data_IF_948729834658
#
_entry.id   IF_948729834658
#
_cell.length_a   1.000
_cell.length_b   1.000
_cell.length_c   1.000
_cell.angle_alpha   90.00
_cell.angle_beta   90.00
_cell.angle_gamma   90.00
#
_symmetry.space_group_name_H-M   'P 1'
#
loop_
_entity.id
_entity.type
_entity.pdbx_description
1 polymer ?
#
# COMPACT_ATOMS: atom_id res chain seq x y z
N UNK A 1 35.30 26.88 94.53
CA UNK A 1 35.60 27.07 93.71
C UNK A 1 35.87 25.50 92.93
N UNK A 2 35.09 25.48 91.66
CA UNK A 2 36.17 24.91 90.87
C UNK A 2 36.63 23.29 90.78
N UNK A 3 36.47 22.48 90.01
CA UNK A 3 36.04 22.77 87.90
C UNK A 3 36.07 21.19 87.72
N UNK A 4 34.65 20.50 86.77
CA UNK A 4 34.27 19.52 86.64
C UNK A 4 35.53 19.20 85.04
N UNK A 5 36.20 18.41 84.94
CA UNK A 5 37.36 17.59 83.45
C UNK A 5 36.07 17.14 83.18
N UNK A 6 35.28 17.34 81.89
CA UNK A 6 34.61 15.96 81.03
C UNK A 6 35.97 15.11 80.22
N UNK A 7 35.89 13.68 79.96
CA UNK A 7 36.32 13.18 79.68
C UNK A 7 36.87 13.35 77.97
N UNK A 8 37.54 13.34 77.38
CA UNK A 8 38.18 13.40 75.49
C UNK A 8 37.32 12.28 75.14
N UNK A 9 36.59 12.26 74.78
CA UNK A 9 36.26 10.97 73.47
C UNK A 9 37.11 11.22 72.11
N UNK A 10 38.06 10.25 72.26
CA UNK A 10 38.84 10.26 70.86
C UNK A 10 37.88 9.94 69.79
N UNK A 11 37.99 10.47 68.40
CA UNK A 11 37.32 10.70 67.05
C UNK A 11 38.09 9.62 65.89
N UNK A 12 37.54 8.89 65.88
CA UNK A 12 37.32 7.76 64.77
C UNK A 12 38.34 8.38 63.88
N UNK A 13 39.32 7.79 63.27
CA UNK A 13 40.07 8.29 62.11
C UNK A 13 39.03 7.74 60.66
N UNK A 14 38.51 8.82 60.13
CA UNK A 14 37.90 9.23 58.46
C UNK A 14 38.83 8.00 57.83
N UNK A 15 38.45 6.98 57.28
CA UNK A 15 39.35 6.03 55.91
C UNK A 15 38.32 6.99 55.12
N UNK A 16 38.68 7.31 54.10
CA UNK A 16 38.47 8.02 52.59
C UNK A 16 37.78 7.25 51.57
N UNK A 17 36.91 6.00 52.11
CA UNK A 17 36.69 5.15 50.96
C UNK A 17 35.52 5.28 50.87
N UNK A 18 34.34 6.20 51.41
CA UNK A 18 32.77 6.36 50.52
C UNK A 18 33.16 7.38 49.49
N UNK A 19 33.63 8.00 49.11
CA UNK A 19 34.02 8.56 47.39
C UNK A 19 34.35 7.83 46.54
N UNK A 20 34.88 6.98 46.80
CA UNK A 20 35.25 5.91 45.69
C UNK A 20 34.08 4.70 45.90
N UNK A 21 32.77 4.51 46.59
CA UNK A 21 32.17 3.32 46.56
C UNK A 21 31.05 4.24 45.60
N UNK A 22 30.97 5.78 46.02
CA UNK A 22 29.91 6.77 45.20
C UNK A 22 30.10 6.54 44.00
N UNK A 23 31.67 6.84 43.45
CA UNK A 23 31.88 6.91 41.73
C UNK A 23 31.68 5.73 41.47
N UNK A 24 31.62 4.47 41.78
CA UNK A 24 31.46 3.32 40.86
C UNK A 24 30.07 2.86 41.21
N UNK A 25 29.39 3.20 42.27
CA UNK A 25 27.80 3.36 41.68
C UNK A 25 27.28 4.18 41.12
N UNK A 26 27.81 5.42 40.66
CA UNK A 26 27.28 6.54 40.08
C UNK A 26 27.66 5.91 38.41
N UNK A 27 29.29 5.33 38.14
CA UNK A 27 29.77 4.79 37.48
C UNK A 27 28.92 3.67 36.90
N UNK A 28 28.22 2.73 37.48
CA UNK A 28 27.54 1.67 36.85
C UNK A 28 26.25 1.74 36.45
N UNK A 29 25.74 2.84 37.19
CA UNK A 29 24.41 3.21 37.16
C UNK A 29 24.56 4.24 35.76
N UNK A 30 25.17 5.43 35.51
CA UNK A 30 25.67 6.13 34.23
C UNK A 30 25.47 4.60 32.83
N UNK A 31 26.57 3.69 33.29
CA UNK A 31 26.33 2.49 32.15
C UNK A 31 24.58 1.82 31.99
N UNK A 32 24.38 1.48 33.06
CA UNK A 32 23.37 1.08 32.82
C UNK A 32 21.76 2.18 31.98
N UNK A 33 22.13 3.51 32.58
CA UNK A 33 21.21 4.35 31.45
C UNK A 33 21.96 4.57 30.36
N UNK A 34 23.61 4.86 30.08
CA UNK A 34 23.45 4.40 28.68
C UNK A 34 23.26 3.18 27.69
N UNK A 35 23.13 2.04 28.43
CA UNK A 35 22.77 0.54 27.96
C UNK A 35 21.29 1.02 27.45
N UNK A 36 20.40 0.70 28.58
CA UNK A 36 19.24 1.57 28.46
C UNK A 36 18.28 2.62 27.25
N UNK A 37 19.16 3.69 27.15
CA UNK A 37 19.25 4.85 26.33
C UNK A 37 19.25 3.80 24.28
N UNK A 38 20.38 3.02 24.83
CA UNK A 38 20.64 2.82 23.40
C UNK A 38 19.51 1.53 22.76
N UNK A 39 19.12 0.72 23.75
CA UNK A 39 18.15 -0.37 23.30
C UNK A 39 16.71 0.91 23.10
N UNK A 40 16.31 1.79 23.77
CA UNK A 40 15.22 2.77 23.98
C UNK A 40 15.24 3.14 22.30
N UNK A 41 16.31 3.61 21.94
CA UNK A 41 16.63 4.29 20.33
C UNK A 41 16.53 3.06 19.15
N UNK A 42 16.92 2.27 19.40
CA UNK A 42 16.78 0.52 18.77
C UNK A 42 14.89 0.72 18.59
N UNK A 43 14.75 -0.04 19.74
CA UNK A 43 13.09 -0.22 19.90
C UNK A 43 12.21 1.04 18.76
N UNK A 44 12.41 2.35 19.29
CA UNK A 44 11.57 3.61 18.76
C UNK A 44 11.59 3.23 16.90
N UNK A 45 13.40 3.09 16.59
CA UNK A 45 13.56 2.84 14.78
C UNK A 45 13.12 1.36 14.45
N UNK A 46 12.48 0.22 15.09
CA UNK A 46 11.97 -0.93 14.70
C UNK A 46 10.49 -0.28 14.54
N UNK A 47 9.97 0.05 15.44
CA UNK A 47 8.50 0.19 15.98
C UNK A 47 8.28 1.58 14.62
N UNK A 48 8.71 2.56 14.55
CA UNK A 48 8.48 3.45 13.39
C UNK A 48 8.89 3.04 11.93
N UNK A 49 9.45 1.97 11.80
CA UNK A 49 9.20 1.01 10.51
C UNK A 49 8.20 0.41 10.35
N UNK A 50 7.79 -0.30 11.14
CA UNK A 50 6.85 -1.16 11.59
C UNK A 50 5.59 -0.13 10.95
N UNK A 51 5.28 0.84 12.06
CA UNK A 51 4.25 1.69 11.65
C UNK A 51 4.49 2.55 10.76
N UNK A 52 5.20 2.71 9.83
CA UNK A 52 5.17 2.81 8.48
C UNK A 52 5.04 2.18 7.55
N UNK A 53 5.26 1.08 7.63
CA UNK A 53 4.77 0.21 6.41
C UNK A 53 3.67 -0.06 7.02
N UNK A 54 2.99 -0.31 7.93
CA UNK A 54 1.48 -0.41 8.51
C UNK A 54 0.42 0.60 8.09
N UNK A 55 0.81 1.75 7.81
CA UNK A 55 0.03 2.98 7.15
C UNK A 55 0.66 2.52 5.85
N UNK A 56 1.41 2.46 5.13
CA UNK A 56 1.72 2.07 3.76
C UNK A 56 0.89 1.03 3.00
N UNK A 57 0.78 -0.56 4.00
CA UNK A 57 -0.21 -0.96 3.96
C UNK A 57 -1.79 -0.86 3.56
N UNK A 58 -2.46 0.17 4.46
CA UNK A 58 -3.36 0.84 4.50
C UNK A 58 -3.68 1.76 3.61
N UNK A 59 -2.69 2.56 3.15
CA UNK A 59 -2.82 3.24 1.66
C UNK A 59 -3.18 2.29 0.55
N UNK A 60 -2.22 1.09 0.66
CA UNK A 60 -2.58 -0.06 -0.99
C UNK A 60 -3.77 -0.67 -1.32
N UNK A 61 -4.20 -0.93 0.50
CA UNK A 61 -5.92 -1.08 0.06
C UNK A 61 -6.50 -0.29 0.26
N UNK A 62 -6.91 0.92 0.38
CA UNK A 62 -7.43 1.99 -0.13
C UNK A 62 -7.35 2.25 -1.70
N UNK A 63 -6.00 2.30 -2.61
CA UNK A 63 -5.73 1.74 -3.61
C UNK A 63 -6.60 0.74 -4.20
N UNK A 64 -6.32 -0.13 -3.70
CA UNK A 64 -7.20 -1.37 -4.30
C UNK A 64 -8.61 -1.52 -4.23
N UNK A 65 -9.58 -1.04 -3.44
CA UNK A 65 -10.78 -0.11 -3.39
C UNK A 65 -10.93 0.95 -4.29
N UNK A 66 -10.20 1.81 -4.33
CA UNK A 66 -10.06 3.06 -5.40
C UNK A 66 -10.71 2.07 -6.28
N UNK A 67 -9.43 1.40 -7.14
CA UNK A 67 -8.80 0.79 -8.00
C UNK A 67 -10.83 -0.07 -8.51
N UNK A 68 -11.30 -0.70 -8.06
CA UNK A 68 -12.24 -1.95 -7.80
C UNK A 68 -13.67 -0.71 -8.28
N UNK A 69 -13.70 0.70 -7.60
CA UNK A 69 -14.55 1.39 -7.92
C UNK A 69 -14.57 2.47 -8.71
N UNK A 70 -13.04 2.38 -9.49
CA UNK A 70 -12.82 3.24 -11.31
C UNK A 70 -13.53 1.53 -11.88
N UNK A 71 -13.18 0.65 -11.94
CA UNK A 71 -13.58 -0.65 -12.04
C UNK A 71 -15.65 -0.79 -12.53
N UNK A 72 -15.97 -0.20 -11.49
CA UNK A 72 -17.32 0.07 -11.40
C UNK A 72 -17.92 0.76 -12.05
N UNK A 73 -17.20 2.22 -12.02
CA UNK A 73 -17.52 3.31 -12.30
C UNK A 73 -18.61 3.91 -11.10
N UNK A 74 -18.37 4.09 -9.93
CA UNK A 74 -19.11 3.99 -9.09
C UNK A 74 -18.19 5.05 -8.14
N UNK A 75 -18.96 6.32 -7.55
CA UNK A 75 -18.07 6.88 -6.26
C UNK A 75 -17.96 5.76 -5.54
N UNK A 76 -17.60 6.17 -3.71
CA UNK A 76 -17.35 5.65 -2.67
C UNK A 76 -18.97 5.22 -1.73
N UNK A 77 -19.62 5.98 -2.43
CA UNK A 77 -20.98 6.15 -1.95
C UNK A 77 -22.15 4.86 -2.66
N UNK A 78 -21.32 3.98 -3.91
CA UNK A 78 -22.07 3.44 -4.58
C UNK A 78 -23.07 4.16 -5.30
N UNK A 79 -23.29 5.84 -5.90
CA UNK A 79 -23.62 6.26 -6.49
C UNK A 79 -22.61 6.55 -8.14
N UNK A 80 -23.50 6.18 -9.28
CA UNK A 80 -22.32 6.14 -10.79
C UNK A 80 -21.43 7.45 -10.33
N UNK A 81 -20.27 7.58 -11.28
CA UNK A 81 -19.12 8.70 -10.89
C UNK A 81 -19.62 9.31 -12.39
N UNK A 82 -20.00 10.32 -12.19
CA UNK A 82 -20.28 11.27 -13.26
C UNK A 82 -19.93 12.73 -12.83
N UNK A 83 -18.75 12.61 -11.89
CA UNK A 83 -17.75 13.89 -11.82
C UNK A 83 -16.70 14.09 -13.15
N UNK A 84 -15.90 15.11 -13.33
CA UNK A 84 -15.41 15.19 -14.26
C UNK A 84 -14.19 14.49 -14.70
N UNK A 85 -13.60 14.15 -13.66
CA UNK A 85 -12.34 13.09 -12.89
C UNK A 85 -12.39 11.61 -13.45
N UNK A 86 -14.04 11.40 -13.56
CA UNK A 86 -14.21 10.04 -13.79
C UNK A 86 -13.95 9.48 -15.00
N UNK A 87 -13.19 8.28 -15.28
CA UNK A 87 -12.56 7.34 -16.30
C UNK A 87 -13.52 7.99 -17.53
N UNK A 88 -14.62 7.47 -17.90
CA UNK A 88 -15.84 7.87 -18.30
C UNK A 88 -15.52 9.32 -19.06
N UNK A 89 -15.35 10.43 -18.43
CA UNK A 89 -15.43 11.62 -18.73
C UNK A 89 -13.88 12.49 -18.98
N UNK A 90 -12.82 11.59 -18.71
CA UNK A 90 -11.92 11.89 -19.95
C UNK A 90 -11.52 11.29 -20.97
N UNK A 91 -11.23 12.65 -22.01
CA UNK A 91 -11.45 11.42 -23.38
C UNK A 91 -9.96 10.86 -23.31
N UNK A 92 -8.89 11.16 -23.02
CA UNK A 92 -7.69 10.74 -23.31
C UNK A 92 -7.21 9.28 -22.35
N UNK A 93 -8.57 9.09 -21.41
CA UNK A 93 -8.16 7.74 -20.46
C UNK A 93 -8.36 6.55 -21.48
N UNK A 94 -8.00 5.32 -21.53
CA UNK A 94 -8.72 3.82 -21.90
C UNK A 94 -10.14 3.94 -21.01
N UNK A 95 -10.96 3.43 -21.64
CA UNK A 95 -12.42 2.96 -20.87
C UNK A 95 -12.16 1.55 -20.44
N UNK A 96 -12.61 1.03 -19.26
CA UNK A 96 -12.98 0.21 -18.55
C UNK A 96 -13.88 -0.33 -19.92
N UNK A 97 -13.80 -2.23 -20.51
CA UNK A 97 -14.78 -2.67 -21.24
C UNK A 97 -15.94 -2.91 -20.60
N UNK A 98 -17.10 -2.73 -21.16
CA UNK A 98 -18.54 -2.89 -20.84
C UNK A 98 -19.13 -3.91 -21.55
N UNK A 99 -18.74 -3.57 -23.07
CA UNK A 99 -18.85 -5.01 -23.76
C UNK A 99 -17.88 -5.86 -24.31
N UNK A 100 -18.13 -6.86 -24.90
CA UNK A 100 -17.16 -7.72 -25.82
C UNK A 100 -16.36 -7.36 -26.66
N UNK A 101 -17.13 -6.22 -27.54
CA UNK A 101 -16.41 -6.31 -28.60
C UNK A 101 -15.64 -4.96 -28.37
N UNK A 102 -15.83 -4.16 -27.17
CA UNK A 102 -14.73 -3.21 -26.60
C UNK A 102 -13.50 -3.69 -26.01
N UNK A 103 -13.08 -5.25 -25.70
CA UNK A 103 -12.13 -5.92 -24.95
C UNK A 103 -10.78 -6.01 -25.92
N UNK A 104 -11.07 -6.07 -27.30
CA UNK A 104 -9.71 -6.55 -28.12
C UNK A 104 -9.35 -5.43 -28.74
N UNK A 105 -10.71 -4.34 -28.97
CA UNK A 105 -9.59 -2.44 -28.96
C UNK A 105 -9.35 -2.22 -28.00
N UNK A 106 -9.55 -2.12 -27.02
CA UNK A 106 -8.69 -1.43 -26.04
C UNK A 106 -7.15 -2.58 -25.38
N UNK A 107 -7.33 -3.45 -25.92
CA UNK A 107 -5.84 -4.02 -25.31
C UNK A 107 -5.18 -4.24 -26.63
N UNK A 108 -5.04 -4.05 -27.59
CA UNK A 108 -4.74 -3.46 -28.98
C UNK A 108 -4.29 -2.16 -28.91
N UNK A 109 -4.92 -0.85 -28.25
CA UNK A 109 -4.41 0.00 -28.36
C UNK A 109 -3.53 0.26 -26.94
N UNK A 110 -3.55 -0.34 -25.94
CA UNK A 110 -2.60 -0.49 -24.84
C UNK A 110 -1.96 -1.31 -25.18
N UNK A 111 -1.66 -2.75 -26.05
CA UNK A 111 -0.12 -3.30 -26.60
C UNK A 111 0.66 -1.74 -27.39
N UNK A 112 0.04 -0.78 -27.50
CA UNK A 112 0.67 -0.04 -28.79
C UNK A 112 1.53 0.93 -27.62
N UNK A 113 1.32 1.09 -26.43
CA UNK A 113 1.99 1.87 -24.87
C UNK A 113 2.94 0.94 -24.93
N UNK A 114 4.43 1.68 -24.37
CA UNK A 114 5.85 1.67 -24.02
C UNK A 114 5.61 1.01 -23.16
N UNK A 115 5.04 0.67 -22.24
CA UNK A 115 4.76 0.02 -20.83
C UNK A 115 3.48 -0.58 -20.75
N UNK A 116 2.86 -0.81 -21.92
CA UNK A 116 1.79 -1.86 -22.35
C UNK A 116 0.62 -1.23 -21.23
N UNK A 117 0.75 -0.21 -20.78
CA UNK A 117 -0.27 0.83 -19.37
C UNK A 117 -0.56 1.60 -20.20
N UNK A 118 -1.87 2.62 -19.78
CA UNK A 118 -2.36 4.16 -20.06
C UNK A 118 -3.31 4.69 -19.17
N UNK A 119 -3.34 5.33 -18.52
CA UNK A 119 -4.20 5.99 -16.96
C UNK A 119 -4.66 4.94 -15.90
N UNK A 120 -3.64 3.77 -15.82
CA UNK A 120 -3.87 2.49 -14.86
C UNK A 120 -4.31 1.38 -15.32
N UNK A 121 -4.89 1.53 -16.88
CA UNK A 121 -5.44 0.35 -17.40
C UNK A 121 -4.73 -0.14 -18.04
N UNK A 122 -4.33 -1.37 -18.23
CA UNK A 122 -2.87 -2.34 -18.29
C UNK A 122 -2.79 -3.67 -19.16
N UNK A 123 -2.65 -3.95 -20.51
CA UNK A 123 -2.87 -5.61 -20.86
C UNK A 123 -1.73 -6.56 -19.88
N UNK A 124 -2.27 -7.90 -19.74
CA UNK A 124 -1.56 -8.52 -19.25
C UNK A 124 -0.02 -8.79 -19.57
N UNK A 125 0.59 -8.60 -18.29
CA UNK A 125 1.94 -8.28 -17.99
C UNK A 125 2.89 -9.70 -18.72
N UNK A 126 3.67 -9.46 -19.63
CA UNK A 126 4.32 -10.45 -20.14
C UNK A 126 5.81 -10.54 -19.05
N UNK A 127 6.51 -11.68 -18.70
CA UNK A 127 7.44 -11.60 -18.05
C UNK A 127 7.29 -11.70 -16.77
N UNK A 128 7.84 -11.33 -16.04
CA UNK A 128 7.81 -11.24 -14.41
C UNK A 128 6.55 -10.61 -13.80
N UNK A 129 5.91 -11.30 -12.92
CA UNK A 129 4.40 -10.20 -12.53
C UNK A 129 5.00 -9.52 -10.93
N UNK A 130 5.86 -9.54 -10.39
CA UNK A 130 6.34 -8.66 -9.50
C UNK A 130 7.88 -7.44 -9.96
N UNK A 131 7.25 -6.84 -10.97
CA UNK A 131 7.93 -5.78 -11.74
C UNK A 131 8.04 -4.68 -10.80
N UNK A 132 7.26 -4.60 -9.79
CA UNK A 132 7.92 -3.61 -8.56
C UNK A 132 9.39 -3.71 -7.91
N UNK A 133 9.97 -5.00 -7.86
CA UNK A 133 11.14 -5.56 -8.00
C UNK A 133 12.08 -4.74 -8.85
N UNK A 134 11.90 -4.25 -10.08
CA UNK A 134 12.43 -3.65 -10.71
C UNK A 134 12.40 -2.16 -10.60
N UNK A 135 13.23 -1.14 -10.03
CA UNK A 135 13.37 0.03 -10.08
C UNK A 135 13.67 0.70 -10.95
N UNK A 136 14.55 0.27 -11.99
CA UNK A 136 14.80 1.08 -13.03
C UNK A 136 15.19 0.08 -14.08
N UNK A 137 16.49 0.50 -15.28
CA UNK A 137 16.01 -0.05 -16.48
C UNK A 137 17.25 -0.78 -16.38
N UNK A 138 17.53 -1.16 -15.28
CA UNK A 138 18.70 -2.13 -15.01
C UNK A 138 18.10 -3.81 -14.85
N UNK A 139 18.96 -4.33 -15.94
CA UNK A 139 18.76 -5.90 -16.09
C UNK A 139 17.29 -6.68 -16.16
N UNK A 140 16.72 -5.55 -17.16
CA UNK A 140 15.48 -5.99 -17.32
C UNK A 140 15.36 -7.12 -18.55
N UNK A 141 14.85 -7.88 -18.64
CA UNK A 141 14.62 -8.88 -19.34
C UNK A 141 13.64 -8.46 -20.35
N UNK A 142 13.52 -9.03 -21.98
CA UNK A 142 12.49 -9.02 -23.02
C UNK A 142 10.81 -8.88 -22.50
N UNK A 143 10.60 -7.50 -22.50
CA UNK A 143 9.08 -7.83 -22.38
C UNK A 143 8.90 -7.10 -20.88
N UNK A 144 9.68 -7.23 -19.98
CA UNK A 144 10.03 -6.46 -18.67
C UNK A 144 10.14 -4.60 -18.96
N UNK A 145 9.26 -4.48 -17.81
CA UNK A 145 8.63 -2.79 -17.56
C UNK A 145 9.28 -2.13 -16.29
N UNK A 146 9.86 -1.56 -15.99
CA UNK A 146 10.96 -0.80 -15.08
C UNK A 146 9.59 0.10 -14.14
N UNK A 147 9.39 -0.11 -12.62
CA UNK A 147 8.37 0.73 -11.49
C UNK A 147 8.58 1.89 -12.12
N UNK A 148 9.65 2.79 -12.19
CA UNK A 148 10.07 4.12 -12.83
C UNK A 148 8.91 4.90 -13.84
N UNK A 149 9.19 3.43 -14.60
CA UNK A 149 8.24 3.66 -16.27
C UNK A 149 6.89 3.77 -15.88
N UNK A 150 6.31 2.69 -14.79
CA UNK A 150 4.84 2.30 -14.09
C UNK A 150 4.42 3.82 -13.86
N UNK A 151 5.48 4.06 -12.85
CA UNK A 151 4.68 5.28 -11.96
C UNK A 151 5.12 6.62 -12.53
N UNK A 152 4.50 7.03 -13.45
CA UNK A 152 4.38 8.29 -14.15
C UNK A 152 2.73 8.82 -14.49
N UNK A 153 2.65 9.93 -14.55
CA UNK A 153 0.97 10.44 -14.47
C UNK A 153 0.86 9.88 -16.04
N UNK A 154 -0.18 9.81 -16.26
CA UNK A 154 -0.89 8.40 -17.17
C UNK A 154 -0.61 7.30 -17.97
N UNK A 155 0.39 6.80 -17.22
CA UNK A 155 1.08 5.10 -16.85
C UNK A 155 -0.06 4.48 -15.90
N UNK A 156 0.21 5.51 -14.32
CA UNK A 156 -0.46 4.34 -13.77
C UNK A 156 -1.65 5.69 -13.10
N UNK A 157 -2.40 4.61 -12.45
CA UNK A 157 -3.56 5.68 -11.90
C UNK A 157 -2.88 5.94 -10.20
N UNK A 158 -3.28 7.01 -9.97
CA UNK A 158 -3.34 7.78 -8.36
C UNK A 158 -5.00 7.53 -7.55
N UNK A 159 -4.80 7.44 -6.03
CA UNK A 159 -6.06 7.39 -5.67
C UNK A 159 -6.84 8.90 -5.97
N UNK A 160 -8.24 8.54 -6.17
CA UNK A 160 -9.46 9.31 -6.46
C UNK A 160 -9.38 9.92 -8.19
N UNK A 161 -8.52 9.16 -8.78
CA UNK A 161 -8.26 9.67 -9.98
C UNK A 161 -9.51 9.47 -10.55
N UNK A 162 -10.22 8.42 -10.65
CA UNK A 162 -11.30 8.24 -11.18
C UNK A 162 -12.50 7.49 -10.89
N UNK A 163 -12.82 7.73 -9.45
CA UNK A 163 -13.75 7.08 -8.25
C UNK A 163 -14.25 8.40 -7.42
N UNK A 164 -13.56 9.51 -7.76
CA UNK A 164 -14.17 10.73 -7.13
C UNK A 164 -13.72 11.04 -5.32
N UNK A 165 -12.69 9.92 -5.10
CA UNK A 165 -12.17 9.87 -3.89
C UNK A 165 -11.64 11.22 -3.55
N UNK A 166 -11.98 11.99 -2.71
CA UNK A 166 -11.01 13.02 -1.91
C UNK A 166 -9.60 12.62 -1.71
N UNK A 167 -8.90 13.78 -2.26
CA UNK A 167 -7.32 13.43 -1.06
C UNK A 167 -7.00 14.28 -0.33
N UNK A 168 -8.15 14.67 0.39
CA UNK A 168 -8.31 15.30 1.37
C UNK A 168 -7.93 16.70 1.49
N UNK A 169 -8.35 17.83 2.43
CA UNK A 169 -7.57 19.17 2.81
C UNK A 169 -7.62 19.19 3.92
N UNK A 170 -6.93 20.88 4.70
CA UNK A 170 -6.81 21.12 5.88
C UNK A 170 -8.14 20.71 6.82
N UNK A 171 -9.11 20.38 5.89
CA UNK A 171 -10.71 21.04 6.82
C UNK A 171 -11.13 19.44 6.82
N UNK A 172 -10.79 18.19 5.89
CA UNK A 172 -11.04 16.81 5.93
C UNK A 172 -9.78 15.89 5.78
N UNK A 173 -9.47 15.50 6.55
CA UNK A 173 -7.78 14.89 6.51
C UNK A 173 -8.04 13.42 5.50
N UNK A 174 -7.73 13.50 4.56
CA UNK A 174 -7.51 11.79 4.23
C UNK A 174 -6.24 11.07 4.58
N UNK A 175 -5.92 10.14 3.65
CA UNK A 175 -4.85 9.59 4.19
C UNK A 175 -3.25 10.16 3.87
N UNK A 176 -2.74 10.55 4.77
CA UNK A 176 -1.34 11.43 4.32
C UNK A 176 -0.43 10.76 3.10
N UNK A 177 -0.26 9.43 3.31
CA UNK A 177 0.49 9.32 2.10
C UNK A 177 -0.22 9.00 0.91
N UNK A 178 -1.60 9.07 0.54
CA UNK A 178 -2.32 8.80 -0.82
C UNK A 178 -2.64 10.37 -0.86
N UNK A 179 -2.37 11.09 -0.37
CA UNK A 179 -2.37 12.86 -0.85
C UNK A 179 -1.16 13.16 -1.01
N UNK A 180 -0.08 12.48 -0.94
CA UNK A 180 1.41 13.28 -1.23
C UNK A 180 1.56 12.76 -2.63
N UNK A 181 1.16 13.81 -3.82
CA UNK A 181 1.74 13.41 -5.14
C UNK A 181 3.16 14.23 -5.78
N UNK A 182 4.20 14.80 -4.91
CA UNK A 182 5.07 15.71 -4.75
C UNK A 182 6.32 15.22 -5.79
N UNK A 183 5.98 13.91 -5.85
CA UNK A 183 7.08 13.24 -6.31
C UNK A 183 6.87 11.62 -7.42
N UNK A 184 7.43 11.09 -7.99
CA UNK A 184 6.60 10.04 -8.74
C UNK A 184 6.61 8.43 -7.86
N UNK A 185 7.77 8.55 -7.00
CA UNK A 185 8.37 8.10 -6.11
C UNK A 185 7.95 8.08 -4.83
N UNK A 186 6.39 8.89 -4.86
CA UNK A 186 6.21 9.31 -3.50
C UNK A 186 3.87 9.05 -3.66
N UNK A 187 3.29 8.46 -2.68
CA UNK A 187 2.12 8.16 -2.43
C UNK A 187 2.39 6.79 -2.92
N UNK A 188 0.79 6.66 -3.74
CA UNK A 188 0.70 5.59 -4.27
C UNK A 188 0.04 5.46 -5.77
N UNK A 189 0.08 3.83 -5.95
CA UNK A 189 -0.44 4.37 -7.57
C UNK A 189 -0.81 2.87 -7.38
N UNK A 190 -2.35 2.83 -8.74
CA UNK A 190 -2.63 1.72 -8.98
C UNK A 190 -2.38 1.53 -10.45
N UNK A 191 -2.72 -0.34 -11.19
CA UNK A 191 -2.57 -0.58 -12.34
C UNK A 191 -3.97 -1.69 -11.97
N UNK A 192 -4.48 -1.68 -13.07
CA UNK A 192 -5.46 -2.41 -13.36
C UNK A 192 -5.64 -3.29 -14.50
N UNK A 193 -4.93 -4.88 -14.73
CA UNK A 193 -4.67 -5.49 -16.10
C UNK A 193 -6.44 -6.19 -16.33
N UNK A 194 -6.09 -5.54 -17.46
CA UNK A 194 -7.72 -6.60 -18.64
C UNK A 194 -7.21 -7.92 -18.99
N UNK A 195 -8.08 -9.08 -18.53
CA UNK A 195 -7.48 -10.52 -19.07
C UNK A 195 -8.81 -10.99 -19.38
N UNK A 196 -8.69 -11.42 -20.68
CA UNK A 196 -10.08 -12.42 -21.18
C UNK A 196 -9.67 -13.74 -20.23
N UNK A 197 -11.16 -13.79 -19.95
CA UNK A 197 -11.76 -14.97 -19.04
C UNK A 197 -11.92 -16.11 -20.28
N UNK A 198 -11.56 -17.50 -19.81
CA UNK A 198 -12.06 -18.27 -20.55
C UNK A 198 -13.65 -18.46 -21.02
N UNK A 199 -14.43 -18.24 -22.53
CA UNK A 199 -15.51 -18.43 -22.43
C UNK A 199 -16.29 -19.96 -22.59
N UNK A 200 -15.36 -20.77 -22.73
CA UNK A 200 -15.93 -22.41 -21.94
C UNK A 200 -15.99 -22.60 -20.77
N UNK A 201 -15.78 -21.82 -20.03
CA UNK A 201 -16.13 -21.79 -18.41
C UNK A 201 -17.24 -20.94 -17.69
N UNK A 202 -18.29 -20.17 -18.62
CA UNK A 202 -19.12 -19.11 -18.71
C UNK A 202 -20.31 -19.88 -17.67
N UNK A 203 -20.05 -20.97 -17.54
CA UNK A 203 -21.21 -21.91 -16.88
C UNK A 203 -20.86 -22.40 -16.00
N UNK A 204 -19.46 -22.78 -15.71
CA UNK A 204 -18.87 -23.49 -14.77
C UNK A 204 -18.98 -22.62 -13.44
N UNK A 205 -19.57 -23.04 -12.41
CA UNK A 205 -20.01 -22.37 -11.01
C UNK A 205 -18.82 -23.24 -9.82
N UNK A 206 -18.39 -22.19 -9.32
CA UNK A 206 -16.87 -22.39 -8.53
C UNK A 206 -17.55 -22.27 -7.24
N UNK A 207 -18.69 -21.86 -6.85
CA UNK A 207 -19.19 -21.47 -5.46
C UNK A 207 -20.10 -22.62 -5.23
N UNK A 208 -20.29 -23.48 -4.19
CA UNK A 208 -21.46 -24.37 -4.00
C UNK A 208 -22.05 -23.73 -2.89
N UNK A 209 -23.13 -23.92 -3.20
CA UNK A 209 -24.09 -23.71 -2.04
C UNK A 209 -23.42 -24.50 -0.49
N UNK A 210 -24.60 -23.91 0.77
CA UNK A 210 -24.47 -24.34 1.77
C UNK A 210 -24.67 -26.04 1.67
N UNK A 211 -24.15 -27.37 2.77
CA UNK A 211 -24.36 -27.85 2.98
C UNK A 211 -25.44 -28.86 2.61
N UNK A 212 -25.91 -29.22 1.54
CA UNK A 212 -27.43 -29.74 1.47
C UNK A 212 -27.88 -29.90 0.24
N UNK A 213 -27.04 -28.01 -0.19
CA UNK A 213 -27.86 -27.77 -1.46
C UNK A 213 -27.49 -29.27 -3.16
N UNK A 214 -27.74 -29.42 -3.83
CA UNK A 214 -28.06 -30.25 -4.65
C UNK A 214 -26.85 -29.77 -5.80
N UNK A 215 -26.20 -30.86 -6.36
CA UNK A 215 -24.93 -30.76 -7.22
C UNK A 215 -24.89 -29.10 -8.07
N UNK A 216 -26.15 -28.81 -8.91
CA UNK A 216 -26.53 -27.70 -9.63
C UNK A 216 -26.60 -26.69 -9.10
N UNK A 217 -26.24 -26.63 -8.09
CA UNK A 217 -26.34 -25.02 -6.79
C UNK A 217 -25.36 -24.51 -7.13
N UNK A 218 -24.67 -24.33 -8.36
CA UNK A 218 -23.26 -23.65 -8.37
C UNK A 218 -23.85 -22.13 -8.06
N UNK A 219 -23.10 -21.08 -7.79
CA UNK A 219 -23.02 -19.52 -7.98
C UNK A 219 -22.80 -19.61 -9.46
N UNK A 220 -22.90 -19.39 -10.97
CA UNK A 220 -22.75 -18.85 -11.77
C UNK A 220 -22.01 -17.37 -11.61
N UNK A 221 -20.89 -17.52 -12.63
CA UNK A 221 -20.00 -16.17 -12.37
C UNK A 221 -20.92 -15.16 -13.94
N UNK A 222 -21.25 -14.14 -13.57
CA UNK A 222 -22.51 -13.83 -14.49
C UNK A 222 -21.20 -12.27 -14.96
N UNK A 223 -20.29 -12.88 -16.00
CA UNK A 223 -19.26 -12.00 -16.09
C UNK A 223 -19.77 -11.11 -17.65
N UNK A 224 -19.96 -9.45 -17.53
CA UNK A 224 -20.28 -9.26 -18.67
C UNK A 224 -19.26 -8.05 -19.09
N UNK A 225 -18.08 -7.77 -19.81
CA UNK A 225 -17.59 -9.07 -21.10
C UNK A 225 -16.84 -9.86 -19.70
N UNK A 226 -16.79 -11.12 -21.02
CA UNK A 226 -15.99 -12.21 -20.07
C UNK A 226 -14.60 -11.95 -19.74
N UNK A 227 -14.42 -10.89 -19.13
CA UNK A 227 -12.71 -10.28 -18.81
C UNK A 227 -12.81 -10.75 -16.92
N UNK A 228 -11.32 -10.88 -16.64
CA UNK A 228 -11.09 -10.60 -14.70
C UNK A 228 -9.89 -9.34 -14.76
N UNK A 229 -9.98 -8.32 -14.22
CA UNK A 229 -9.35 -7.83 -13.82
C UNK A 229 -8.10 -8.20 -12.54
N UNK A 230 -6.94 -7.49 -12.99
CA UNK A 230 -5.91 -7.86 -11.86
C UNK A 230 -5.48 -6.19 -11.56
N UNK A 231 -6.20 -6.19 -10.30
CA UNK A 231 -5.28 -4.96 -9.64
C UNK A 231 -3.73 -5.12 -8.67
N UNK A 232 -3.33 -3.93 -9.53
CA UNK A 232 -1.71 -4.12 -8.33
C UNK A 232 -1.90 -2.81 -8.01
N UNK A 233 -1.90 -2.43 -6.26
CA UNK A 233 -2.01 -1.37 -5.74
C UNK A 233 -0.50 -1.52 -5.28
N UNK A 234 0.26 -0.15 -5.63
CA UNK A 234 1.56 0.02 -4.19
C UNK A 234 1.26 1.47 -3.74
N UNK A 235 2.02 1.46 -2.17
CA UNK A 235 2.34 2.72 -1.75
C UNK A 235 3.26 2.69 -0.85
N UNK A 236 3.93 3.96 -1.26
CA UNK A 236 5.00 4.74 -0.65
C UNK A 236 5.31 4.35 0.75
N UNK A 237 5.65 4.26 1.60
CA UNK A 237 5.68 5.15 3.02
C UNK A 237 6.64 6.22 3.02
N UNK A 238 6.38 6.78 3.81
CA UNK A 238 7.52 8.19 4.43
C UNK A 238 8.88 7.55 4.78
N UNK A 239 9.33 6.68 4.86
CA UNK A 239 10.30 6.31 5.26
C UNK A 239 10.87 5.66 3.86
N UNK A 240 12.25 6.28 3.03
CA UNK A 240 12.89 6.13 2.10
C UNK A 240 12.99 4.62 1.39
N UNK A 241 12.50 3.79 2.09
CA UNK A 241 12.46 1.92 1.54
C UNK A 241 11.16 1.48 1.55
N UNK A 242 10.43 2.28 2.59
CA UNK A 242 8.87 1.52 3.05
C UNK A 242 8.31 1.44 1.53
N UNK A 243 7.75 0.23 1.24
CA UNK A 243 7.06 0.07 -0.14
C UNK A 243 5.76 -0.84 0.09
N UNK A 244 4.31 -1.13 0.50
CA UNK A 244 3.73 -1.77 0.25
C UNK A 244 3.16 -2.26 -0.97
N UNK A 245 2.43 -3.37 -1.30
CA UNK A 245 2.51 -3.99 -2.59
C UNK A 245 1.26 -4.85 -2.56
N UNK A 246 -0.11 -4.79 -2.39
CA UNK A 246 -1.03 -5.88 -2.98
C UNK A 246 -1.63 -5.70 -4.31
N UNK A 247 -2.05 -7.24 -4.17
CA UNK A 247 -2.57 -7.52 -5.84
C UNK A 247 -3.89 -8.48 -5.28
N UNK A 248 -4.75 -8.19 -6.66
CA UNK A 248 -6.08 -8.97 -6.28
C UNK A 248 -6.75 -9.11 -7.29
N UNK A 249 -6.89 -10.00 -7.51
CA UNK A 249 -7.74 -10.67 -8.85
C UNK A 249 -9.60 -10.14 -8.88
N UNK A 250 -10.17 -9.44 -9.66
CA UNK A 250 -11.27 -8.61 -8.98
C UNK A 250 -12.54 -9.18 -10.40
N UNK A 251 -12.98 -9.60 -10.77
CA UNK A 251 -14.30 -10.21 -11.64
C UNK A 251 -15.36 -9.64 -10.88
N UNK A 252 -15.95 -8.72 -12.26
CA UNK A 252 -17.16 -7.55 -11.71
C UNK A 252 -18.44 -8.54 -12.05
N UNK A 253 -19.54 -8.96 -11.09
CA UNK A 253 -20.66 -9.71 -11.59
C UNK A 253 -21.78 -8.81 -11.58
N UNK A 254 -22.30 -8.59 -12.76
CA UNK A 254 -23.46 -7.58 -13.22
C UNK A 254 -24.40 -8.33 -12.83
N UNK A 255 -25.29 -7.55 -12.06
CA UNK A 255 -26.67 -8.54 -11.78
C UNK A 255 -27.42 -8.49 -13.04
N UNK A 256 -28.00 -8.90 -12.85
CA UNK A 256 -29.15 -10.05 -14.33
C UNK A 256 -30.17 -9.02 -13.69
N UNK A 257 -30.94 -8.05 -14.42
CA UNK A 257 -31.91 -7.09 -14.46
C UNK A 257 -33.38 -8.51 -14.25
#
# INVERSE_FOLDING_TARGET
MQSRHFPHQRRPRQRGVALFVVIVFVMLSMLLALWASRTSLFNEMLVGNDADYQRAFEAAQALLQDAELDIRGENADGSVCTATNCRDKISAAPKIPLETQDVTPLLAALDQETTKCSYGLCTKRAGRQDFWNKKDNTGLLAGEIALSSMTVPNVGARYGQFSGAAQGSSSKQANPILADRSANDRGGWYWIEVMHYDESSKNSGLIVGGAGTPTNSLLNLNLKPNVVYRITALAYGRKGNTMAVLQQTYARQVRKD
#
